data_IF_268434096597
#
_entry.id   IF_268434096597
#
_cell.length_a   1.000
_cell.length_b   1.000
_cell.length_c   1.000
_cell.angle_alpha   90.00
_cell.angle_beta   90.00
_cell.angle_gamma   90.00
#
_symmetry.space_group_name_H-M   'P 1'
#
loop_
_entity.id
_entity.type
_entity.pdbx_description
1 polymer ?
#
# COMPACT_ATOMS: atom_id res chain seq x y z
N UNK A 1 -4.11 36.77 -32.56
CA UNK A 1 -3.32 35.81 -31.35
C UNK A 1 -4.65 34.82 -31.67
N UNK A 2 -5.80 34.38 -32.44
CA UNK A 2 -6.44 33.56 -32.69
C UNK A 2 -5.44 32.68 -33.88
N UNK A 3 -5.20 33.52 -35.29
CA UNK A 3 -4.43 32.55 -35.72
C UNK A 3 -3.08 31.92 -35.15
N UNK A 4 -1.83 32.48 -34.50
CA UNK A 4 -1.58 32.02 -33.99
C UNK A 4 -1.76 31.03 -32.85
N UNK A 5 -2.59 30.57 -32.24
CA UNK A 5 -3.35 29.57 -31.49
C UNK A 5 -3.38 28.18 -32.63
N UNK A 6 -4.06 29.01 -33.84
CA UNK A 6 -4.27 27.84 -35.23
C UNK A 6 -3.12 27.43 -35.52
N UNK A 7 -1.92 27.80 -35.49
CA UNK A 7 -0.91 27.75 -36.33
C UNK A 7 0.13 27.12 -35.48
N UNK A 8 -0.51 27.04 -34.19
CA UNK A 8 1.09 26.10 -33.07
C UNK A 8 0.11 24.92 -32.98
N UNK A 9 -1.19 24.79 -33.21
CA UNK A 9 -1.81 23.91 -32.97
C UNK A 9 -1.97 22.52 -34.85
N UNK A 10 -1.10 22.98 -35.69
CA UNK A 10 -1.46 22.40 -36.69
C UNK A 10 -0.77 20.86 -36.67
N UNK A 11 -1.48 19.56 -36.66
CA UNK A 11 -0.54 18.29 -37.32
C UNK A 11 0.73 17.96 -37.43
N UNK A 12 1.18 19.13 -38.54
CA UNK A 12 2.74 18.27 -38.86
C UNK A 12 3.85 19.36 -38.47
N UNK A 13 3.07 20.12 -37.17
CA UNK A 13 4.31 20.90 -36.46
C UNK A 13 4.90 20.04 -35.24
N UNK A 14 6.38 19.86 -35.94
CA UNK A 14 7.24 19.04 -34.98
C UNK A 14 6.67 18.77 -33.37
N UNK A 15 6.48 19.95 -32.48
CA UNK A 15 5.87 19.96 -31.18
C UNK A 15 4.81 19.16 -31.52
N UNK A 16 4.02 19.21 -31.75
CA UNK A 16 2.44 18.03 -32.26
C UNK A 16 2.51 16.58 -31.98
N UNK A 17 3.64 16.33 -32.67
CA UNK A 17 4.19 14.84 -33.28
C UNK A 17 5.11 14.31 -32.58
N UNK A 18 6.06 14.75 -32.15
CA UNK A 18 6.81 14.75 -31.38
C UNK A 18 6.88 14.89 -29.84
N UNK A 19 6.90 16.43 -29.61
CA UNK A 19 7.03 16.70 -27.71
C UNK A 19 5.79 16.35 -27.28
N UNK A 20 4.78 16.92 -28.00
CA UNK A 20 3.21 16.63 -27.51
C UNK A 20 2.51 15.95 -26.32
N UNK A 21 3.21 14.93 -27.12
CA UNK A 21 2.56 13.01 -26.79
C UNK A 21 3.11 12.84 -25.28
N UNK A 22 4.40 13.22 -25.37
CA UNK A 22 5.23 12.78 -24.20
C UNK A 22 4.89 13.17 -23.00
N UNK A 23 4.51 14.48 -23.43
CA UNK A 23 4.16 15.56 -22.22
C UNK A 23 2.95 15.40 -21.75
N UNK A 24 1.83 15.00 -22.65
CA UNK A 24 0.63 14.65 -22.27
C UNK A 24 0.80 12.97 -21.74
N UNK A 25 1.52 12.48 -22.03
CA UNK A 25 1.66 11.17 -21.25
C UNK A 25 1.88 11.25 -19.89
N UNK A 26 2.96 11.63 -19.60
CA UNK A 26 3.46 11.97 -18.18
C UNK A 26 2.58 13.13 -17.34
N UNK A 27 1.78 13.73 -17.99
CA UNK A 27 0.65 14.39 -16.79
C UNK A 27 -0.11 13.81 -16.99
N UNK A 28 -0.58 12.58 -17.74
CA UNK A 28 -1.74 12.19 -17.38
C UNK A 28 -1.01 10.75 -16.69
N UNK A 29 0.44 10.54 -16.38
CA UNK A 29 0.54 9.50 -15.23
C UNK A 29 0.37 10.20 -14.25
N UNK A 30 0.95 11.82 -14.05
CA UNK A 30 1.22 11.99 -13.04
C UNK A 30 -0.88 12.40 -12.20
N UNK A 31 -1.12 12.59 -13.24
CA UNK A 31 -2.72 12.58 -13.10
C UNK A 31 -3.33 11.43 -12.47
N UNK A 32 -3.35 10.12 -13.23
CA UNK A 32 -3.56 8.67 -12.53
C UNK A 32 -2.97 8.43 -11.19
N UNK A 33 -2.20 9.03 -11.19
CA UNK A 33 -0.97 8.28 -9.73
C UNK A 33 -1.67 9.06 -8.39
N UNK A 34 -1.82 10.29 -8.96
CA UNK A 34 -2.83 11.50 -7.78
C UNK A 34 -4.18 10.84 -7.24
N UNK A 35 -5.06 9.85 -7.99
CA UNK A 35 -6.22 9.53 -7.92
C UNK A 35 -5.98 8.30 -7.05
N UNK A 36 -4.76 7.12 -7.27
CA UNK A 36 -4.66 6.34 -6.69
C UNK A 36 -3.92 6.94 -5.02
N UNK A 37 -3.28 7.65 -4.93
CA UNK A 37 -2.62 8.15 -4.06
C UNK A 37 -3.75 8.92 -3.23
N UNK A 38 -4.97 8.94 -3.54
CA UNK A 38 -5.84 10.22 -2.65
C UNK A 38 -5.46 11.18 -1.97
N UNK A 39 -4.55 11.97 -3.07
CA UNK A 39 -3.77 13.10 -2.35
C UNK A 39 -2.29 12.99 -3.94
N UNK A 40 -1.56 14.09 -3.27
CA UNK A 40 -0.30 14.50 -4.28
C UNK A 40 0.64 12.85 -4.63
N UNK A 41 0.99 12.44 -6.11
CA UNK A 41 1.44 10.98 -5.72
C UNK A 41 3.04 11.53 -5.89
N UNK A 42 3.87 10.45 -5.64
CA UNK A 42 5.23 10.53 -5.69
C UNK A 42 5.33 10.71 -7.30
N UNK A 43 6.56 11.31 -8.03
CA UNK A 43 7.27 11.22 -9.00
C UNK A 43 7.04 9.90 -9.39
N UNK A 44 7.53 9.00 -10.83
CA UNK A 44 7.50 7.99 -10.98
C UNK A 44 9.02 8.14 -11.14
N UNK A 45 10.17 7.11 -10.34
CA UNK A 45 11.42 6.85 -10.87
C UNK A 45 11.28 6.25 -12.31
N UNK A 46 12.92 7.05 -13.06
CA UNK A 46 13.14 6.49 -14.13
C UNK A 46 14.07 4.99 -14.35
N UNK A 47 14.94 4.92 -13.16
CA UNK A 47 15.41 3.64 -12.57
C UNK A 47 15.05 2.68 -11.60
N UNK A 48 15.10 1.58 -11.58
CA UNK A 48 14.79 0.78 -10.23
C UNK A 48 16.57 0.89 -9.69
N UNK A 49 16.42 1.39 -8.26
CA UNK A 49 17.70 1.48 -7.93
C UNK A 49 18.14 0.27 -7.34
N UNK A 50 18.92 -0.83 -7.25
CA UNK A 50 19.55 -1.90 -6.29
C UNK A 50 18.84 -1.60 -4.62
N UNK A 51 18.53 -2.56 -4.01
CA UNK A 51 18.13 -2.59 -2.74
C UNK A 51 19.77 -2.80 -2.10
N UNK A 52 19.50 -1.50 -1.00
CA UNK A 52 20.51 -1.42 -0.33
C UNK A 52 20.69 -2.55 1.18
N UNK A 53 21.97 -3.13 1.35
CA UNK A 53 21.99 -3.65 2.83
C UNK A 53 22.14 -2.95 3.33
N UNK A 54 23.35 -2.35 3.55
CA UNK A 54 23.84 -2.01 4.81
C UNK A 54 23.91 -0.49 4.81
N UNK A 55 23.56 0.09 5.69
CA UNK A 55 23.19 1.85 6.25
C UNK A 55 24.32 1.77 7.54
N UNK A 56 25.09 3.06 7.74
CA UNK A 56 25.69 3.52 8.70
C UNK A 56 24.19 3.99 10.09
N UNK A 57 24.47 3.81 11.30
CA UNK A 57 23.73 3.88 12.50
C UNK A 57 22.89 5.20 12.42
N UNK A 58 21.76 5.53 12.49
CA UNK A 58 21.12 6.83 12.72
C UNK A 58 20.49 6.92 14.52
N UNK A 59 20.26 8.06 14.25
CA UNK A 59 20.41 9.35 15.38
C UNK A 59 18.73 8.27 16.25
N UNK A 60 17.71 8.74 15.17
CA UNK A 60 16.55 8.06 15.72
C UNK A 60 15.68 6.91 14.21
N UNK A 61 15.58 5.83 14.90
CA UNK A 61 14.92 4.89 13.95
C UNK A 61 13.37 4.38 14.60
N UNK A 62 12.30 4.78 13.67
CA UNK A 62 11.14 4.56 13.88
C UNK A 62 10.56 2.93 13.27
N UNK A 63 10.75 1.73 13.92
CA UNK A 63 10.22 0.38 13.10
C UNK A 63 8.67 0.21 12.99
N UNK A 64 7.63 -0.06 12.01
CA UNK A 64 6.64 -0.55 11.84
C UNK A 64 6.50 -1.72 11.36
N UNK A 65 5.61 -2.39 11.80
CA UNK A 65 5.07 -4.22 11.35
C UNK A 65 4.65 -3.95 10.38
N UNK A 66 3.52 -4.98 10.20
CA UNK A 66 2.87 -5.77 9.23
C UNK A 66 1.32 -4.79 8.93
N UNK A 67 1.32 -4.45 8.10
CA UNK A 67 0.10 -3.45 7.60
C UNK A 67 -0.77 -4.43 7.17
N UNK A 68 -0.82 -4.90 6.35
CA UNK A 68 -1.58 -5.93 5.53
C UNK A 68 -3.17 -5.15 5.01
N UNK A 69 -2.85 -4.30 3.88
CA UNK A 69 -3.81 -3.45 3.20
C UNK A 69 -4.72 -2.54 4.31
N UNK A 70 -4.48 -2.11 5.52
CA UNK A 70 -5.63 -1.34 6.30
C UNK A 70 -4.66 0.04 6.34
N UNK A 71 -5.05 1.25 5.42
CA UNK A 71 -4.43 2.43 5.37
C UNK A 71 -4.51 3.28 7.11
N UNK A 72 -5.89 3.18 7.31
CA UNK A 72 -6.32 3.84 8.46
C UNK A 72 -5.16 3.68 9.70
N UNK A 73 -5.05 2.09 10.27
CA UNK A 73 -3.99 1.75 10.79
C UNK A 73 -2.43 1.95 10.69
N UNK A 74 -2.25 1.93 8.57
CA UNK A 74 -1.21 2.44 9.00
C UNK A 74 -0.91 3.77 8.95
N UNK A 75 -1.63 4.79 8.38
CA UNK A 75 -1.39 6.56 8.93
C UNK A 75 -1.59 6.75 10.54
N UNK A 76 -2.12 5.75 11.48
CA UNK A 76 -2.08 5.69 13.15
C UNK A 76 -0.79 5.29 12.97
N UNK A 77 0.03 4.51 12.63
CA UNK A 77 1.15 3.65 12.82
C UNK A 77 1.98 5.24 12.57
N UNK A 78 2.36 4.80 11.43
CA UNK A 78 2.96 6.36 11.10
C UNK A 78 3.31 7.72 12.41
N UNK A 79 1.75 8.14 12.50
CA UNK A 79 1.67 9.29 13.40
C UNK A 79 1.95 9.15 14.70
N UNK A 80 1.93 7.53 15.44
CA UNK A 80 2.22 7.43 16.47
C UNK A 80 3.61 7.76 16.20
N UNK A 81 4.32 7.30 15.65
CA UNK A 81 6.00 7.26 15.37
C UNK A 81 6.48 8.45 15.57
N UNK A 82 5.46 9.87 14.93
CA UNK A 82 5.94 11.18 14.70
C UNK A 82 6.36 11.42 13.17
N UNK A 83 6.00 10.19 12.35
CA UNK A 83 6.61 10.06 10.95
C UNK A 83 5.63 10.88 9.71
N UNK A 84 4.43 11.24 10.66
CA UNK A 84 3.55 11.88 9.42
C UNK A 84 2.68 12.84 10.22
N UNK A 85 2.18 13.88 9.47
CA UNK A 85 1.01 14.82 9.69
C UNK A 85 -0.38 14.41 10.03
N UNK A 86 -1.17 15.01 10.23
CA UNK A 86 -3.07 14.71 9.87
C UNK A 86 -3.06 14.60 8.10
N UNK A 87 -2.57 15.25 7.73
CA UNK A 87 -2.70 15.60 6.38
C UNK A 87 -1.94 14.39 5.37
N UNK A 88 -1.14 13.94 6.72
CA UNK A 88 -0.49 12.54 6.32
C UNK A 88 0.91 12.48 5.08
N UNK A 89 1.50 14.29 5.26
CA UNK A 89 2.98 14.10 4.80
C UNK A 89 3.91 13.87 5.65
N UNK A 90 5.34 14.17 5.98
CA UNK A 90 6.52 13.70 6.30
C UNK A 90 6.20 14.69 7.24
N UNK A 91 6.76 14.36 8.45
CA UNK A 91 7.16 15.49 9.57
C UNK A 91 8.31 14.78 10.50
N UNK A 92 8.69 13.40 9.99
CA UNK A 92 9.66 12.72 11.17
C UNK A 92 11.12 13.51 11.13
N UNK A 93 11.46 14.93 10.12
CA UNK A 93 12.54 14.93 9.85
C UNK A 93 13.66 14.26 9.70
N UNK A 94 15.07 13.91 10.29
CA UNK A 94 15.97 13.16 9.96
C UNK A 94 15.89 11.68 10.31
N UNK A 95 14.55 11.53 10.99
CA UNK A 95 13.98 10.13 11.50
C UNK A 95 14.44 9.50 9.99
N UNK A 96 15.04 8.03 10.53
CA UNK A 96 14.74 6.53 9.84
C UNK A 96 13.52 6.22 10.00
N UNK A 97 12.78 6.02 9.18
CA UNK A 97 11.66 4.70 9.05
C UNK A 97 12.27 3.57 8.72
N UNK A 98 11.30 2.24 9.24
CA UNK A 98 11.60 1.13 8.46
C UNK A 98 10.20 0.12 8.94
N UNK A 99 9.70 0.26 7.63
CA UNK A 99 8.41 -0.81 7.40
C UNK A 99 8.95 -2.38 7.46
N UNK A 100 8.48 -3.49 8.23
CA UNK A 100 9.17 -4.29 7.94
C UNK A 100 8.71 -5.47 7.32
N UNK A 101 7.71 -5.12 6.10
CA UNK A 101 6.98 -6.16 5.05
C UNK A 101 5.73 -6.26 5.42
N UNK A 102 4.69 -7.44 4.23
CA UNK A 102 3.24 -7.31 4.49
C UNK A 102 2.78 -6.39 4.31
N UNK A 103 2.58 -5.60 3.35
CA UNK A 103 2.26 -4.43 3.15
C UNK A 103 0.28 -5.16 2.24
N UNK A 104 0.48 -6.10 1.80
CA UNK A 104 -0.40 -6.25 1.08
C UNK A 104 -1.17 -7.53 1.80
N UNK A 105 -2.37 -7.97 0.89
CA UNK A 105 -3.15 -8.87 1.58
C UNK A 105 -3.79 -8.37 3.33
N UNK A 106 -5.10 -9.52 3.10
CA UNK A 106 -5.86 -9.07 4.51
C UNK A 106 -6.95 -8.23 4.74
N UNK A 107 -6.64 -7.19 4.21
CA UNK A 107 -6.92 -5.98 3.92
C UNK A 107 -7.66 -5.10 2.12
N UNK A 108 -8.24 -3.53 2.38
CA UNK A 108 -8.83 -3.33 0.83
C UNK A 108 -8.20 -2.01 0.57
N UNK A 109 -7.57 -1.91 1.51
CA UNK A 109 -6.85 -0.85 0.61
C UNK A 109 -5.01 -1.09 0.08
N UNK A 110 -4.89 -1.98 -0.47
CA UNK A 110 -3.63 -1.78 -1.14
C UNK A 110 -2.99 -1.27 -1.65
N UNK A 111 -3.38 -0.78 -2.84
CA UNK A 111 -2.71 0.27 -3.83
C UNK A 111 -2.61 1.13 -3.32
N UNK A 112 -3.78 1.56 -2.64
CA UNK A 112 -3.36 3.40 -1.40
C UNK A 112 -2.08 3.60 -0.46
N UNK A 113 -1.67 2.23 0.07
CA UNK A 113 -0.83 1.86 0.74
C UNK A 113 0.13 1.78 0.07
N UNK A 114 0.78 1.21 -1.46
CA UNK A 114 1.66 1.34 -1.79
C UNK A 114 2.08 2.73 -2.52
N UNK A 115 1.23 3.80 -2.88
CA UNK A 115 1.47 4.91 -2.72
C UNK A 115 1.74 5.76 -1.93
N UNK A 116 0.87 5.92 -0.79
CA UNK A 116 1.47 6.33 0.54
C UNK A 116 2.74 6.01 0.81
N UNK A 117 3.41 5.37 0.66
CA UNK A 117 4.90 4.96 1.07
C UNK A 117 5.54 5.34 -0.11
N UNK A 118 5.51 5.02 -1.13
CA UNK A 118 6.31 5.63 -2.16
C UNK A 118 6.50 7.16 -1.96
N UNK A 119 5.10 7.67 -1.89
CA UNK A 119 5.23 9.09 -1.41
C UNK A 119 6.53 9.65 -0.21
N UNK A 120 5.71 8.93 1.00
CA UNK A 120 6.42 9.02 2.51
C UNK A 120 8.12 8.97 1.62
N UNK A 121 8.71 8.12 1.37
CA UNK A 121 10.00 7.65 0.56
C UNK A 121 10.61 9.27 0.21
N UNK A 122 10.17 9.53 -0.76
CA UNK A 122 10.52 10.98 -1.57
C UNK A 122 10.38 11.91 -0.25
N UNK A 123 9.46 12.16 1.05
CA UNK A 123 9.31 13.32 1.27
C UNK A 123 10.41 13.51 2.27
N UNK A 124 10.26 11.86 3.33
CA UNK A 124 11.63 11.50 4.00
C UNK A 124 13.29 12.26 3.36
N UNK A 125 13.30 11.45 2.28
CA UNK A 125 14.47 12.12 1.33
C UNK A 125 14.56 13.39 1.28
N UNK A 126 13.49 14.23 0.91
CA UNK A 126 14.16 15.82 0.79
C UNK A 126 13.80 16.86 2.45
N UNK A 127 13.80 15.86 3.42
CA UNK A 127 13.57 16.01 4.52
C UNK A 127 14.58 16.01 5.49
N UNK A 128 16.08 15.22 4.85
CA UNK A 128 17.30 14.95 4.87
C UNK A 128 16.62 13.15 6.36
N UNK A 129 15.69 12.48 6.38
CA UNK A 129 15.54 11.20 6.95
C UNK A 129 14.95 10.54 5.54
N UNK A 130 14.81 8.98 6.12
CA UNK A 130 14.52 8.18 5.11
C UNK A 130 13.29 6.91 5.35
N UNK A 131 12.45 6.76 4.46
CA UNK A 131 11.69 5.21 4.54
C UNK A 131 12.09 4.27 4.40
N UNK A 132 12.70 3.15 4.99
CA UNK A 132 12.58 1.67 3.87
C UNK A 132 11.86 1.11 4.17
N UNK A 133 11.19 0.23 2.86
CA UNK A 133 9.86 -0.70 3.08
C UNK A 133 10.98 -1.77 2.75
N UNK A 134 10.78 -3.07 4.01
CA UNK A 134 11.22 -4.27 3.38
C UNK A 134 9.97 -5.10 2.29
N UNK A 135 9.86 -6.43 1.89
CA UNK A 135 9.43 -7.30 0.86
C UNK A 135 9.42 -8.26 2.41
N UNK A 136 7.80 -8.83 2.40
CA UNK A 136 7.49 -9.54 3.29
C UNK A 136 7.45 -10.65 2.21
N UNK A 137 6.72 -11.96 3.15
CA UNK A 137 6.16 -13.19 2.17
C UNK A 137 4.92 -12.92 1.57
N UNK A 138 4.53 -11.60 2.00
CA UNK A 138 2.92 -11.39 1.07
C UNK A 138 3.42 -10.63 -0.25
N UNK A 139 4.20 -9.84 -0.28
CA UNK A 139 4.93 -9.00 -1.50
C UNK A 139 5.05 -10.41 -2.62
N UNK A 140 5.87 -11.72 -1.82
CA UNK A 140 6.31 -12.59 -2.42
C UNK A 140 5.38 -13.57 -3.07
N UNK A 141 4.23 -13.90 -1.99
CA UNK A 141 3.16 -14.79 -2.30
C UNK A 141 2.56 -14.58 -3.83
N UNK A 142 2.23 -13.10 -3.88
CA UNK A 142 1.44 -12.28 -4.77
C UNK A 142 2.19 -11.98 -5.89
N UNK A 143 3.76 -11.99 -6.12
CA UNK A 143 4.43 -12.04 -6.91
C UNK A 143 4.40 -12.93 -7.36
N UNK A 144 4.72 -14.24 -6.75
CA UNK A 144 4.43 -15.51 -7.60
C UNK A 144 2.83 -16.11 -8.09
N UNK A 145 1.78 -15.05 -7.93
CA UNK A 145 0.84 -15.08 -7.91
C UNK A 145 -0.25 -15.78 -7.15
N UNK A 146 0.14 -16.25 -6.04
CA UNK A 146 -0.30 -17.01 -5.25
C UNK A 146 -1.13 -15.88 -4.13
N UNK A 147 -2.84 -15.97 -4.31
CA UNK A 147 -3.29 -14.78 -3.75
C UNK A 147 -4.45 -14.98 -3.06
N UNK A 148 -3.56 -16.42 -2.30
CA UNK A 148 -5.19 -17.21 -1.13
C UNK A 148 -5.18 -16.32 -0.32
N UNK A 149 -4.43 -15.08 -0.09
CA UNK A 149 -4.73 -14.48 0.99
C UNK A 149 -5.32 -12.95 0.70
N UNK A 150 -5.90 -12.64 -0.61
CA UNK A 150 -6.61 -11.49 -1.11
C UNK A 150 -7.78 -11.86 -1.02
N UNK A 151 -8.59 -10.60 -0.19
CA UNK A 151 -9.71 -10.56 0.54
C UNK A 151 -10.79 -9.98 -1.10
N UNK A 152 -12.05 -10.27 -1.18
CA UNK A 152 -12.77 -9.69 -2.24
C UNK A 152 -12.33 -8.00 -2.27
N UNK A 153 -12.63 -7.33 -1.66
CA UNK A 153 -12.21 -5.81 -0.99
C UNK A 153 -10.88 -5.52 -1.77
N UNK A 154 -10.00 -6.06 -1.02
CA UNK A 154 -8.81 -6.54 -1.78
C UNK A 154 -8.95 -6.59 -3.26
N UNK A 155 -9.11 -7.41 -3.86
CA UNK A 155 -9.57 -7.53 -5.01
C UNK A 155 -10.02 -6.62 -5.82
N UNK A 156 -10.98 -6.13 -5.43
CA UNK A 156 -11.76 -4.50 -5.78
C UNK A 156 -11.00 -3.79 -5.61
N UNK A 157 -10.08 -3.29 -4.78
CA UNK A 157 -8.73 -2.21 -4.76
C UNK A 157 -8.48 -2.55 -6.43
N UNK A 158 -8.32 -3.96 -6.47
CA UNK A 158 -7.21 -3.75 -8.04
C UNK A 158 -7.82 -3.66 -8.96
N UNK A 159 -9.59 -4.08 -9.11
CA UNK A 159 -10.45 -4.11 -10.60
C UNK A 159 -10.27 -2.50 -10.47
N UNK A 160 -10.73 -1.45 -9.51
CA UNK A 160 -10.75 -0.09 -9.32
C UNK A 160 -9.40 0.62 -9.79
N UNK A 161 -8.06 0.09 -9.72
CA UNK A 161 -6.73 0.35 -10.08
C UNK A 161 -7.15 -0.13 -11.29
N UNK A 162 -6.93 -1.11 -11.99
CA UNK A 162 -6.95 -1.30 -13.67
C UNK A 162 -8.05 -0.45 -14.31
N UNK A 163 -8.94 -0.38 -14.18
CA UNK A 163 -10.05 0.38 -14.75
C UNK A 163 -9.61 1.80 -14.74
N UNK A 164 -9.06 2.54 -14.10
CA UNK A 164 -8.69 4.07 -13.29
C UNK A 164 -7.35 4.47 -14.58
N UNK A 165 -6.53 2.69 -14.79
CA UNK A 165 -5.65 3.10 -15.52
C UNK A 165 -5.98 2.86 -17.10
N UNK A 166 -7.16 2.30 -17.15
CA UNK A 166 -7.41 1.95 -18.39
C UNK A 166 -8.41 3.29 -19.02
N UNK A 167 -8.49 4.41 -17.94
CA UNK A 167 -8.83 5.73 -18.29
C UNK A 167 -7.73 6.15 -18.69
N UNK A 168 -6.93 6.52 -17.92
CA UNK A 168 -5.59 7.13 -18.36
C UNK A 168 -4.75 6.37 -19.80
N UNK A 169 -4.82 5.06 -19.94
CA UNK A 169 -4.84 4.58 -21.53
C UNK A 169 -5.34 5.41 -22.73
N UNK A 170 -6.34 5.10 -22.73
CA UNK A 170 -7.54 5.92 -23.45
C UNK A 170 -7.31 7.30 -23.62
N UNK A 171 -6.76 8.36 -22.56
CA UNK A 171 -6.40 10.04 -22.47
C UNK A 171 -5.63 9.65 -23.51
N UNK A 172 -4.41 9.00 -22.98
CA UNK A 172 -2.91 8.97 -23.56
C UNK A 172 -3.32 8.48 -25.37
N UNK A 173 -4.19 7.72 -25.48
CA UNK A 173 -4.61 7.58 -27.03
C UNK A 173 -4.95 8.33 -27.97
N UNK A 174 -5.87 9.11 -27.30
CA UNK A 174 -6.81 10.28 -27.57
C UNK A 174 -5.67 11.73 -27.66
N UNK A 175 -4.66 11.62 -27.40
CA UNK A 175 -3.68 12.84 -27.52
C UNK A 175 -3.36 13.45 -29.08
N UNK A 176 -3.53 14.61 -28.98
CA UNK A 176 -3.13 15.25 -30.78
C UNK A 176 -3.95 16.46 -30.93
N UNK A 177 -2.93 17.06 -31.35
CA UNK A 177 -3.10 18.39 -31.66
C UNK A 177 -4.26 18.28 -33.42
N UNK A 178 -5.54 18.38 -33.00
CA UNK A 178 -6.54 18.28 -34.33
C UNK A 178 -7.26 19.55 -33.97
N UNK A 179 -7.87 20.34 -35.43
CA UNK A 179 -9.04 21.15 -34.79
C UNK A 179 -10.50 20.28 -34.27
N UNK A 180 -11.12 20.93 -33.01
CA UNK A 180 -11.75 20.72 -32.00
C UNK A 180 -12.74 20.07 -32.84
N UNK A 181 -13.22 19.13 -33.57
CA UNK A 181 -14.51 18.86 -34.37
C UNK A 181 -14.78 17.41 -34.31
N UNK A 182 -14.19 16.49 -33.05
CA UNK A 182 -14.72 15.44 -32.63
C UNK A 182 -15.84 15.30 -31.64
N UNK A 183 -15.20 15.60 -30.03
CA UNK A 183 -15.68 15.31 -29.30
C UNK A 183 -17.01 16.42 -29.16
N UNK A 184 -16.62 17.66 -29.61
CA UNK A 184 -17.70 18.64 -28.91
C UNK A 184 -18.73 18.69 -30.28
N UNK A 185 -18.32 17.90 -31.79
CA UNK A 185 -19.61 17.53 -32.56
C UNK A 185 -20.06 16.64 -32.20
N UNK A 186 -20.23 15.72 -32.03
CA UNK A 186 -20.25 14.23 -30.98
C UNK A 186 -21.49 14.79 -29.90
N UNK A 187 -20.78 15.71 -29.29
CA UNK A 187 -21.75 15.89 -28.00
C UNK A 187 -22.94 17.03 -28.46
N UNK A 188 -23.04 17.36 -28.98
CA UNK A 188 -23.84 18.31 -29.84
C UNK A 188 -24.58 17.68 -30.97
N UNK A 189 -24.20 16.83 -31.73
CA UNK A 189 -25.43 15.62 -32.24
C UNK A 189 -25.88 14.65 -31.47
N UNK A 190 -25.43 14.48 -30.59
CA UNK A 190 -26.33 13.78 -29.72
C UNK A 190 -27.48 14.74 -28.77
N UNK A 191 -26.95 15.97 -28.53
CA UNK A 191 -28.48 17.10 -28.22
C UNK A 191 -29.44 17.39 -28.94
N UNK A 192 -28.76 17.52 -30.21
CA UNK A 192 -29.96 17.84 -31.16
C UNK A 192 -30.69 16.89 -31.80
N UNK A 193 -30.18 15.35 -31.41
CA UNK A 193 -31.37 14.16 -32.24
C UNK A 193 -32.55 14.15 -31.43
N UNK A 194 -33.73 14.15 -32.21
CA UNK A 194 -35.21 13.85 -32.41
C UNK A 194 -35.50 12.49 -31.00
N UNK A 195 -36.28 12.55 -30.44
CA UNK A 195 -36.31 11.55 -29.73
C UNK A 195 -37.18 10.52 -30.38
N UNK A 196 -36.63 9.03 -30.76
CA UNK A 196 -37.05 8.02 -31.22
C UNK A 196 -38.35 7.70 -30.73
N UNK A 197 -39.31 6.93 -31.52
CA UNK A 197 -40.78 6.40 -31.01
C UNK A 197 -40.21 5.41 -29.73
N UNK A 198 -41.15 5.01 -29.13
CA UNK A 198 -41.54 3.97 -28.73
C UNK A 198 -42.86 2.93 -29.60
N UNK A 199 -42.21 2.03 -29.79
CA UNK A 199 -43.72 0.78 -30.49
C UNK A 199 -43.47 -0.31 -30.04
N UNK A 200 -43.57 -0.48 -28.93
CA UNK A 200 -43.79 -2.51 -28.26
C UNK A 200 -44.04 -2.98 -29.31
N UNK A 201 -43.42 -4.46 -29.42
CA UNK A 201 -44.22 -5.76 -29.54
C UNK A 201 -43.91 -6.76 -28.99
N UNK A 202 -44.55 -7.67 -28.66
CA UNK A 202 -44.73 -9.14 -27.93
C UNK A 202 -44.35 -10.26 -27.66
N UNK A 203 -43.55 -10.88 -27.07
CA UNK A 203 -43.57 -12.92 -26.66
C UNK A 203 -43.76 -13.54 -27.64
N UNK A 204 -43.09 -14.74 -27.18
CA UNK A 204 -43.46 -15.47 -26.21
C UNK A 204 -41.97 -16.16 -25.51
N UNK A 205 -42.25 -16.45 -24.38
CA UNK A 205 -40.93 -17.64 -23.47
C UNK A 205 -41.48 -18.66 -23.93
N UNK A 206 -40.41 -19.51 -23.79
CA UNK A 206 -40.14 -21.13 -24.13
C UNK A 206 -39.03 -21.78 -23.02
N UNK A 207 -39.56 -22.51 -22.00
CA UNK A 207 -39.08 -22.77 -20.50
C UNK A 207 -37.95 -23.59 -21.06
N UNK A 208 -36.76 -23.14 -20.65
CA UNK A 208 -35.78 -24.84 -20.02
C UNK A 208 -35.09 -24.34 -18.54
N UNK A 209 -35.53 -24.78 -17.40
CA UNK A 209 -35.19 -25.16 -16.24
C UNK A 209 -33.43 -24.90 -16.42
N UNK A 210 -32.75 -23.50 -15.98
CA UNK A 210 -31.03 -23.37 -15.64
C UNK A 210 -31.57 -22.68 -14.00
N UNK A 211 -30.25 -23.35 -13.07
CA UNK A 211 -30.47 -22.70 -11.55
C UNK A 211 -30.49 -21.16 -11.75
N UNK A 212 -31.35 -20.44 -10.65
CA UNK A 212 -31.76 -19.22 -10.60
C UNK A 212 -30.25 -18.50 -9.90
N UNK A 213 -29.35 -17.70 -10.32
CA UNK A 213 -28.85 -16.94 -9.66
C UNK A 213 -29.08 -15.87 -10.76
N UNK A 214 -29.37 -14.66 -9.54
CA UNK A 214 -29.88 -13.07 -10.18
C UNK A 214 -28.92 -12.49 -11.10
N UNK A 215 -29.17 -11.72 -11.88
CA UNK A 215 -28.40 -10.92 -12.94
C UNK A 215 -26.99 -10.17 -11.98
N UNK A 216 -27.68 -9.27 -10.60
CA UNK A 216 -26.47 -8.75 -9.71
C UNK A 216 -25.29 -9.63 -9.34
N UNK A 217 -25.39 -10.66 -8.84
CA UNK A 217 -24.32 -12.13 -8.00
C UNK A 217 -23.69 -12.25 -9.64
N UNK A 218 -23.89 -12.39 -10.49
CA UNK A 218 -23.43 -13.24 -11.74
C UNK A 218 -22.37 -12.27 -12.27
N UNK A 219 -22.62 -10.32 -12.17
CA UNK A 219 -21.84 -9.14 -12.19
C UNK A 219 -20.51 -9.16 -10.63
N UNK A 220 -21.22 -9.58 -9.91
CA UNK A 220 -20.25 -9.08 -8.42
C UNK A 220 -18.98 -10.63 -8.88
N UNK A 221 -19.64 -11.55 -9.22
CA UNK A 221 -18.59 -12.77 -9.19
C UNK A 221 -17.88 -12.47 -10.86
N UNK A 222 -17.92 -11.70 -11.71
CA UNK A 222 -17.15 -11.73 -12.51
C UNK A 222 -16.10 -10.66 -12.48
N UNK A 223 -16.64 -8.99 -11.47
CA UNK A 223 -15.77 -7.91 -10.97
C UNK A 223 -14.84 -8.80 -10.66
N UNK A 224 -14.96 -9.59 -8.85
CA UNK A 224 -14.11 -10.15 -8.23
C UNK A 224 -12.98 -11.43 -9.39
N UNK A 225 -13.43 -12.31 -10.60
CA UNK A 225 -12.70 -13.30 -11.24
C UNK A 225 -11.87 -11.39 -11.81
N UNK A 226 -12.56 -10.74 -12.44
CA UNK A 226 -11.52 -9.38 -12.98
C UNK A 226 -10.09 -8.92 -12.28
N UNK A 227 -11.05 -8.59 -10.96
CA UNK A 227 -10.31 -8.26 -10.03
C UNK A 227 -8.75 -8.96 -9.82
N UNK A 228 -9.05 -10.29 -9.55
CA UNK A 228 -7.80 -11.10 -9.20
C UNK A 228 -7.00 -11.05 -10.45
N UNK A 229 -7.67 -11.22 -11.54
CA UNK A 229 -6.72 -11.13 -12.60
C UNK A 229 -5.92 -9.70 -12.66
N UNK A 230 -6.75 -8.70 -12.67
CA UNK A 230 -5.95 -7.71 -12.61
C UNK A 230 -4.87 -7.72 -12.00
N UNK A 231 -4.87 -7.88 -10.04
CA UNK A 231 -3.91 -7.79 -9.17
C UNK A 231 -2.70 -8.94 -9.68
N UNK A 232 -3.14 -10.42 -9.86
CA UNK A 232 -2.09 -11.40 -10.68
C UNK A 232 -1.33 -10.62 -11.70
N UNK A 233 -1.37 -10.08 -12.61
CA UNK A 233 -0.55 -8.90 -13.62
C UNK A 233 -0.10 -8.18 -13.08
N UNK A 234 -0.86 -7.40 -12.57
CA UNK A 234 0.04 -6.19 -11.86
C UNK A 234 1.39 -6.72 -10.88
N UNK A 235 1.35 -7.35 -10.33
CA UNK A 235 1.93 -7.85 -9.16
C UNK A 235 3.11 -8.86 -10.04
N UNK A 236 2.78 -10.15 -10.72
CA UNK A 236 3.85 -10.65 -11.60
C UNK A 236 5.39 -10.32 -11.60
N UNK A 237 5.73 -11.05 -11.81
CA UNK A 237 7.74 -10.84 -11.94
C UNK A 237 7.50 -9.85 -13.41
N UNK A 238 8.01 -8.89 -13.25
CA UNK A 238 8.31 -7.96 -14.39
C UNK A 238 6.96 -6.73 -14.46
N UNK A 239 5.78 -7.43 -13.59
CA UNK A 239 4.54 -6.57 -13.55
C UNK A 239 4.71 -4.86 -13.09
N UNK A 240 4.30 -4.36 -13.42
CA UNK A 240 3.72 -2.72 -12.96
C UNK A 240 3.74 -1.99 -11.62
N UNK A 241 3.60 -2.96 -11.23
CA UNK A 241 3.20 -2.71 -9.83
C UNK A 241 4.66 -3.09 -8.57
N UNK A 242 4.83 -4.53 -9.00
CA UNK A 242 5.90 -5.19 -9.02
C UNK A 242 7.13 -4.24 -8.96
N UNK A 243 7.73 -3.69 -9.95
CA UNK A 243 8.62 -2.91 -10.56
C UNK A 243 8.56 -1.72 -9.97
N UNK A 244 7.75 -1.32 -9.89
CA UNK A 244 7.79 0.48 -9.55
C UNK A 244 7.71 0.14 -7.72
N UNK A 245 6.77 -0.24 -7.00
CA UNK A 245 6.87 -0.38 -5.42
C UNK A 245 7.51 -1.55 -4.79
N UNK A 246 8.10 -2.54 -5.22
CA UNK A 246 8.49 -3.37 -4.65
C UNK A 246 10.19 -4.23 -5.22
N UNK A 247 10.31 -3.98 -5.69
CA UNK A 247 11.65 -4.38 -6.76
C UNK A 247 12.69 -3.44 -5.79
N UNK A 248 12.49 -2.13 -5.78
CA UNK A 248 13.91 -1.42 -4.86
C UNK A 248 13.59 -1.86 -3.13
N UNK A 249 12.89 -2.07 -2.86
CA UNK A 249 12.63 -2.71 -1.46
C UNK A 249 14.00 -4.14 -0.63
N UNK A 250 14.71 -4.05 -0.13
CA UNK A 250 15.18 -5.05 0.60
C UNK A 250 14.32 -6.37 0.90
N UNK A 251 14.99 -7.13 1.24
CA UNK A 251 14.58 -8.52 1.85
C UNK A 251 15.45 -8.40 3.30
N UNK A 252 16.57 -7.93 3.44
CA UNK A 252 17.42 -7.93 4.47
C UNK A 252 17.96 -6.41 4.80
N UNK A 253 17.69 -5.87 5.76
CA UNK A 253 18.65 -4.73 5.57
C UNK A 253 19.34 -4.23 7.22
N UNK A 254 20.20 -3.61 7.36
CA UNK A 254 21.41 -3.72 8.37
C UNK A 254 21.31 -1.75 8.46
N UNK A 255 20.56 -1.46 9.99
CA UNK A 255 21.13 0.10 9.99
C UNK A 255 21.83 0.23 11.45
N UNK A 256 23.26 0.60 11.43
CA UNK A 256 24.27 0.21 12.32
C UNK A 256 23.97 -0.96 12.94
N UNK A 257 23.60 -1.12 13.76
CA UNK A 257 23.73 -2.36 15.02
C UNK A 257 22.37 -3.16 15.09
N UNK A 258 21.66 -2.82 14.03
CA UNK A 258 19.65 -3.21 14.06
C UNK A 258 19.71 -3.91 12.38
N UNK A 259 19.35 -5.71 12.57
CA UNK A 259 19.24 -5.85 11.36
C UNK A 259 17.78 -5.93 11.69
N UNK A 260 16.94 -5.65 9.93
CA UNK A 260 15.69 -5.52 9.93
C UNK A 260 15.37 -6.54 8.97
N UNK A 261 14.49 -7.51 8.67
CA UNK A 261 13.77 -9.01 8.15
C UNK A 261 12.39 -9.23 8.68
N UNK A 262 11.97 -9.63 7.51
CA UNK A 262 10.39 -9.17 7.92
C UNK A 262 10.06 -10.90 8.47
N UNK A 263 10.73 -11.51 8.74
CA UNK A 263 11.06 -12.97 9.76
C UNK A 263 12.01 -13.85 10.47
N UNK A 264 12.73 -13.87 9.85
CA UNK A 264 14.74 -13.85 10.48
C UNK A 264 15.49 -14.57 9.49
N UNK A 265 16.81 -14.08 10.03
CA UNK A 265 17.69 -14.86 9.07
C UNK A 265 18.09 -16.01 9.65
N UNK A 266 18.53 -16.96 9.25
CA UNK A 266 18.96 -18.16 9.96
C UNK A 266 20.67 -18.25 9.31
N UNK A 267 21.54 -19.09 10.21
CA UNK A 267 23.07 -19.19 9.52
C UNK A 267 22.99 -19.48 8.43
N UNK A 268 22.33 -20.32 7.27
CA UNK A 268 22.60 -20.85 5.84
C UNK A 268 22.00 -19.38 4.82
N UNK A 269 21.36 -18.39 5.29
CA UNK A 269 20.83 -17.18 4.86
C UNK A 269 22.58 -16.09 4.88
N UNK A 270 22.41 -16.41 6.09
CA UNK A 270 24.12 -15.53 6.21
C UNK A 270 25.03 -15.78 5.42
N UNK A 271 25.66 -17.13 5.29
CA UNK A 271 26.31 -17.92 4.63
C UNK A 271 26.25 -17.86 3.20
N UNK A 272 24.94 -17.66 2.59
CA UNK A 272 24.18 -17.50 1.76
C UNK A 272 24.71 -16.07 0.85
N UNK A 273 24.74 -15.07 1.79
CA UNK A 273 25.24 -13.57 1.86
C UNK A 273 23.91 -12.67 1.39
N UNK A 274 23.89 -11.78 2.32
CA UNK A 274 22.98 -10.67 2.33
C UNK A 274 22.54 -9.86 1.16
N UNK A 275 23.50 -9.60 0.74
CA UNK A 275 23.70 -8.50 -0.56
C UNK A 275 23.36 -9.41 -1.52
N UNK A 276 23.72 -10.35 -2.03
CA UNK A 276 23.23 -11.83 -2.32
C UNK A 276 21.27 -12.09 -2.45
N UNK A 277 21.03 -12.45 -1.55
CA UNK A 277 19.48 -12.46 -1.21
C UNK A 277 19.21 -11.22 -1.59
N UNK A 278 19.09 -9.74 -1.35
CA UNK A 278 18.34 -8.33 -1.77
C UNK A 278 18.74 -8.89 -4.00
N UNK A 279 19.75 -8.18 -4.01
CA UNK A 279 19.95 -8.38 -5.68
C UNK A 279 19.40 -9.35 -6.10
N UNK A 280 18.91 -10.92 -6.04
CA UNK A 280 18.73 -11.67 -6.48
C UNK A 280 17.49 -11.98 -6.45
N UNK A 281 16.68 -11.58 -5.07
CA UNK A 281 15.39 -10.90 -5.12
C UNK A 281 14.77 -10.13 -5.65
N UNK A 282 15.88 -9.04 -6.42
CA UNK A 282 15.14 -8.05 -6.96
C UNK A 282 15.06 -8.52 -8.51
N UNK A 283 16.22 -9.16 -9.12
CA UNK A 283 16.44 -9.65 -10.57
C UNK A 283 15.23 -10.62 -10.18
N UNK A 284 14.48 -11.72 -9.62
CA UNK A 284 13.75 -12.49 -9.63
C UNK A 284 12.28 -11.65 -9.93
N UNK A 285 11.76 -10.45 -9.25
CA UNK A 285 10.57 -9.48 -9.10
C UNK A 285 10.64 -9.14 -10.29
N UNK A 286 12.21 -8.12 -11.05
CA UNK A 286 11.56 -7.85 -12.10
C UNK A 286 11.70 -8.52 -13.58
N UNK A 287 11.67 -10.07 -13.06
CA UNK A 287 11.49 -10.91 -14.27
C UNK A 287 12.76 -11.16 -15.45
N UNK A 288 13.81 -11.04 -14.58
CA UNK A 288 15.36 -11.00 -15.06
C UNK A 288 15.97 -12.54 -14.81
N UNK A 289 15.10 -12.93 -13.80
CA UNK A 289 16.17 -14.17 -13.59
C UNK A 289 15.26 -15.24 -13.90
N UNK A 290 15.49 -17.07 -13.30
CA UNK A 290 15.13 -18.17 -13.48
C UNK A 290 12.98 -17.60 -13.27
N UNK A 291 12.50 -18.44 -13.72
CA UNK A 291 11.25 -18.47 -13.75
C UNK A 291 10.65 -18.92 -11.95
N UNK A 292 11.41 -19.41 -11.45
CA UNK A 292 11.24 -20.52 -10.10
C UNK A 292 11.57 -19.45 -9.10
N UNK A 293 10.91 -19.41 -8.66
CA UNK A 293 11.09 -18.02 -7.10
C UNK A 293 12.29 -19.24 -5.76
N UNK A 294 13.26 -18.08 -5.90
CA UNK A 294 14.35 -18.46 -5.19
C UNK A 294 14.14 -19.31 -3.91
N UNK A 295 14.63 -20.21 -3.48
CA UNK A 295 14.66 -20.85 -1.82
C UNK A 295 14.50 -20.54 -0.68
N UNK A 296 14.95 -19.65 -0.57
CA UNK A 296 15.70 -18.51 0.38
C UNK A 296 14.25 -17.61 0.64
N UNK A 297 13.17 -17.42 0.23
CA UNK A 297 11.91 -16.97 -0.09
C UNK A 297 10.66 -17.82 -0.06
N UNK A 298 10.81 -19.28 -0.06
CA UNK A 298 10.01 -19.65 -0.19
C UNK A 298 10.24 -21.28 0.89
N UNK A 299 9.01 -21.71 1.70
CA UNK A 299 9.19 -22.80 2.34
C UNK A 299 8.77 -22.02 3.99
N UNK A 300 9.04 -22.86 5.00
CA UNK A 300 9.22 -22.60 6.26
C UNK A 300 10.47 -22.04 7.06
N UNK A 301 11.24 -22.08 6.30
CA UNK A 301 12.52 -21.88 7.01
C UNK A 301 13.16 -20.56 5.91
N UNK A 302 12.25 -19.94 4.92
CA UNK A 302 12.54 -18.88 3.97
C UNK A 302 12.80 -17.51 4.97
N UNK A 303 13.74 -16.81 4.54
CA UNK A 303 13.82 -15.54 5.22
C UNK A 303 12.75 -14.64 5.68
N UNK A 304 11.86 -15.02 4.63
CA UNK A 304 10.13 -14.40 5.07
C UNK A 304 9.36 -15.35 5.54
N UNK A 305 9.58 -16.49 5.79
CA UNK A 305 8.75 -17.05 6.66
C UNK A 305 9.20 -17.67 7.92
N UNK A 306 10.29 -17.89 8.00
CA UNK A 306 10.98 -18.20 9.36
C UNK A 306 10.45 -17.43 10.53
N UNK A 307 10.07 -18.68 11.57
CA UNK A 307 9.05 -18.32 13.09
C UNK A 307 10.08 -18.76 13.86
N UNK A 308 11.41 -18.80 13.77
CA UNK A 308 12.01 -19.55 15.02
C UNK A 308 12.87 -18.81 15.86
N UNK A 309 12.58 -17.49 15.56
CA UNK A 309 12.77 -16.42 16.50
C UNK A 309 11.77 -15.29 16.74
N UNK A 310 10.62 -15.60 16.23
CA UNK A 310 9.09 -14.96 16.74
C UNK A 310 7.90 -15.42 17.22
N UNK A 311 8.11 -17.08 17.93
CA UNK A 311 7.63 -17.74 18.61
C UNK A 311 6.55 -17.13 19.41
N UNK A 312 5.08 -16.95 19.38
CA UNK A 312 4.71 -16.37 20.41
C UNK A 312 4.85 -16.73 22.04
N UNK A 313 5.44 -17.61 22.51
CA UNK A 313 6.05 -17.93 23.88
C UNK A 313 7.44 -17.71 23.35
N UNK A 314 8.12 -17.07 24.44
CA UNK A 314 9.69 -16.88 23.96
C UNK A 314 10.33 -17.98 24.54
N UNK A 315 10.39 -18.76 25.21
CA UNK A 315 11.12 -20.08 25.65
C UNK A 315 11.09 -21.10 24.03
N UNK A 316 10.13 -20.36 23.22
CA UNK A 316 10.20 -21.71 21.79
C UNK A 316 11.65 -20.90 21.26
N UNK A 317 12.00 -19.63 21.22
CA UNK A 317 12.77 -19.12 20.64
C UNK A 317 13.80 -19.51 20.26
N UNK A 318 14.61 -19.55 19.13
CA UNK A 318 15.95 -20.23 19.42
C UNK A 318 16.78 -18.96 19.28
N UNK A 319 17.07 -18.75 20.71
CA UNK A 319 18.03 -17.96 21.40
C UNK A 319 19.76 -18.23 20.84
N UNK A 320 19.74 -19.49 20.75
CA UNK A 320 21.22 -19.96 20.08
C UNK A 320 21.50 -20.18 18.90
N UNK A 321 20.54 -20.24 17.76
CA UNK A 321 21.14 -19.77 16.27
C UNK A 321 20.61 -18.47 16.06
N UNK A 322 19.82 -17.69 17.34
CA UNK A 322 19.70 -16.44 16.59
C UNK A 322 21.10 -15.65 16.76
N UNK A 323 21.59 -16.33 18.45
CA UNK A 323 23.28 -15.41 18.68
C UNK A 323 24.13 -15.69 17.94
N UNK A 324 24.28 -16.98 16.94
CA UNK A 324 25.11 -17.28 16.02
C UNK A 324 24.76 -16.59 14.43
N UNK A 325 24.06 -15.91 14.58
CA UNK A 325 23.16 -15.54 13.18
C UNK A 325 23.77 -13.94 13.80
N UNK A 326 23.95 -13.13 14.71
CA UNK A 326 24.07 -11.95 15.05
C UNK A 326 25.71 -11.84 15.07
N UNK A 327 26.48 -13.17 15.62
CA UNK A 327 27.79 -12.89 15.60
C UNK A 327 28.40 -13.61 14.22
N UNK A 328 27.76 -13.84 12.95
CA UNK A 328 27.99 -13.87 12.00
C UNK A 328 28.22 -12.72 10.97
N UNK A 329 27.69 -11.81 11.44
CA UNK A 329 27.18 -10.22 10.07
C UNK A 329 28.02 -9.31 11.46
N UNK A 330 28.96 -8.42 10.69
CA UNK A 330 29.70 -7.36 11.45
C UNK A 330 28.75 -6.50 11.92
N UNK A 331 29.19 -6.38 13.24
CA UNK A 331 28.33 -5.16 13.87
C UNK A 331 27.07 -5.34 14.36
N UNK A 332 26.03 -5.88 14.13
CA UNK A 332 24.94 -6.78 14.13
C UNK A 332 25.08 -7.12 15.89
N UNK A 333 23.71 -6.24 16.77
CA UNK A 333 23.92 -6.96 17.56
C UNK A 333 22.34 -7.38 18.28
N UNK A 334 21.06 -6.79 17.53
CA UNK A 334 20.02 -7.28 17.44
C UNK A 334 19.20 -7.29 15.91
N UNK A 335 18.33 -8.28 16.01
CA UNK A 335 17.44 -8.67 14.94
C UNK A 335 15.57 -7.91 15.33
N UNK A 336 15.32 -7.09 13.80
CA UNK A 336 13.60 -6.33 14.52
C UNK A 336 12.84 -7.69 13.02
N UNK A 337 11.94 -8.02 13.67
CA UNK A 337 11.20 -8.58 12.58
C UNK A 337 9.52 -8.73 12.87
N UNK A 338 9.07 -8.87 11.68
CA UNK A 338 7.58 -8.82 11.66
C UNK A 338 6.79 -10.14 11.99
N UNK A 339 6.03 -10.98 10.90
CA UNK A 339 5.66 -11.69 10.40
C UNK A 339 4.74 -12.34 11.47
N UNK A 340 5.12 -13.07 12.70
CA UNK A 340 4.60 -13.16 13.70
C UNK A 340 3.66 -12.64 14.72
N UNK A 341 2.34 -12.11 14.42
CA UNK A 341 1.19 -11.29 15.35
C UNK A 341 1.76 -11.70 16.96
N UNK A 342 1.92 -10.82 17.15
CA UNK A 342 2.21 -11.21 19.00
C UNK A 342 0.63 -10.05 19.34
N UNK A 343 1.00 -10.12 21.18
CA UNK A 343 -0.33 -9.20 21.33
C UNK A 343 0.30 -7.88 21.72
N UNK A 344 1.44 -7.81 22.11
CA UNK A 344 2.37 -6.60 22.14
C UNK A 344 3.79 -6.74 21.12
N UNK A 345 3.95 -5.13 20.99
CA UNK A 345 5.33 -5.06 20.58
C UNK A 345 6.15 -5.57 22.03
N UNK A 346 7.22 -6.36 21.28
CA UNK A 346 8.13 -6.89 22.74
C UNK A 346 9.64 -7.34 22.20
N UNK A 347 10.52 -7.97 23.39
CA UNK A 347 11.61 -8.24 23.12
C UNK A 347 12.15 -10.13 23.05
N UNK A 348 12.65 -10.76 22.88
CA UNK A 348 12.91 -11.76 23.54
C UNK A 348 14.58 -12.37 22.89
N UNK A 349 15.25 -13.41 23.61
CA UNK A 349 16.46 -13.85 23.72
C UNK A 349 17.17 -12.70 24.55
N UNK A 350 17.04 -12.11 25.11
CA UNK A 350 18.00 -10.91 26.30
C UNK A 350 17.61 -9.60 25.28
N UNK A 351 16.46 -9.65 24.60
CA UNK A 351 16.89 -8.33 23.78
C UNK A 351 17.74 -8.03 22.53
N UNK A 352 18.26 -9.57 21.87
CA UNK A 352 18.27 -10.34 20.64
C UNK A 352 17.63 -10.09 19.45
N UNK A 353 15.87 -10.03 19.62
CA UNK A 353 15.05 -10.11 19.32
C UNK A 353 14.00 -9.27 19.15
N UNK A 354 13.43 -8.60 18.71
CA UNK A 354 12.45 -7.66 18.66
C UNK A 354 11.35 -7.98 17.20
N UNK A 355 9.92 -8.28 18.36
CA UNK A 355 8.94 -8.75 17.19
C UNK A 355 8.10 -7.78 17.52
N UNK A 356 7.91 -7.18 16.06
CA UNK A 356 6.84 -5.95 16.22
C UNK A 356 5.79 -5.91 15.46
N UNK A 357 5.29 -6.95 14.93
CA UNK A 357 4.34 -7.49 14.39
C UNK A 357 3.29 -7.58 15.13
N UNK A 358 2.06 -6.70 15.80
CA UNK A 358 0.85 -6.57 16.92
C UNK A 358 -0.46 -7.01 16.37
N UNK A 359 -0.13 -7.33 14.62
CA UNK A 359 -1.38 -7.63 13.83
C UNK A 359 -2.55 -6.29 14.29
N UNK A 360 -2.31 -4.99 14.02
CA UNK A 360 -2.89 -3.85 13.92
C UNK A 360 -4.03 -3.83 12.78
N UNK A 361 -3.73 -4.56 11.56
CA UNK A 361 -4.84 -4.58 10.59
C UNK A 361 -6.38 -5.23 11.21
N UNK A 362 -7.38 -4.45 10.87
CA UNK A 362 -8.45 -5.03 11.05
C UNK A 362 -8.74 -6.64 9.87
N UNK A 363 -7.76 -7.29 8.93
CA UNK A 363 -7.95 -8.04 8.32
C UNK A 363 -6.90 -8.78 9.27
N UNK A 364 -6.23 -8.65 10.11
CA UNK A 364 -5.60 -9.85 11.17
C UNK A 364 -6.18 -9.91 12.50
N UNK A 365 -5.79 -9.12 13.84
CA UNK A 365 -6.20 -8.92 15.32
C UNK A 365 -7.15 -7.58 15.38
N UNK A 366 -6.88 -6.60 14.58
CA UNK A 366 -7.47 -5.45 14.98
C UNK A 366 -7.06 -4.64 16.34
N UNK A 367 -5.85 -4.74 16.35
CA UNK A 367 -5.01 -4.05 17.49
C UNK A 367 -4.86 -2.88 17.52
N UNK A 368 -4.83 -2.20 18.68
CA UNK A 368 -4.47 -0.85 18.64
C UNK A 368 -2.82 -0.65 18.00
N UNK A 369 -2.17 0.01 17.10
CA UNK A 369 -1.03 0.01 16.64
C UNK A 369 -0.13 0.54 17.18
N UNK A 370 1.45 -0.24 17.38
CA UNK A 370 2.36 -0.11 18.16
C UNK A 370 3.45 -0.03 17.25
N UNK A 371 4.44 0.94 17.30
CA UNK A 371 6.08 1.07 16.96
C UNK A 371 6.81 0.87 17.75
N UNK A 372 8.16 0.84 17.03
CA UNK A 372 9.10 0.18 17.96
C UNK A 372 10.01 1.59 17.57
N UNK A 373 10.66 2.26 18.34
CA UNK A 373 11.29 3.53 18.51
C UNK A 373 13.07 3.07 18.97
N UNK A 374 13.99 3.20 18.38
CA UNK A 374 15.28 3.45 18.58
C UNK A 374 16.14 4.47 18.27
N UNK A 375 16.74 4.69 19.72
CA UNK A 375 17.68 6.33 20.01
C UNK A 375 19.08 5.55 19.86
N UNK A 376 19.78 6.50 19.29
CA UNK A 376 21.38 6.29 18.94
C UNK A 376 21.98 4.91 18.97
N UNK A 377 21.28 4.22 18.46
CA UNK A 377 21.36 2.59 18.21
C UNK A 377 21.50 1.45 19.45
N UNK A 378 20.98 2.43 20.55
CA UNK A 378 21.18 1.50 21.71
C UNK A 378 19.41 1.53 22.25
N UNK A 379 19.24 2.54 22.91
CA UNK A 379 17.79 3.06 23.73
C UNK A 379 16.45 2.36 22.92
N UNK A 380 15.78 1.33 23.14
CA UNK A 380 14.72 0.75 22.50
C UNK A 380 13.55 1.35 23.06
N UNK A 381 12.52 1.25 22.69
CA UNK A 381 11.47 1.83 23.26
C UNK A 381 10.57 1.13 22.21
N UNK A 382 9.11 0.85 22.80
CA UNK A 382 7.80 0.57 22.11
C UNK A 382 6.45 1.58 22.43
N UNK A 383 6.40 2.59 21.48
CA UNK A 383 5.06 3.53 21.93
C UNK A 383 3.98 2.58 21.69
N UNK A 384 2.93 2.92 22.16
CA UNK A 384 1.51 2.42 22.06
C UNK A 384 0.32 3.31 21.69
N UNK A 385 -0.08 3.36 20.75
CA UNK A 385 -1.40 4.67 20.65
C UNK A 385 -2.34 4.43 22.06
N UNK A 386 -2.29 5.76 22.68
CA UNK A 386 -3.64 5.54 23.99
C UNK A 386 -4.73 5.93 23.20
N UNK A 387 -5.82 5.59 24.24
CA UNK A 387 -7.16 6.16 24.19
C UNK A 387 -7.11 7.63 24.32
N UNK A 388 -7.38 8.52 23.36
CA UNK A 388 -7.92 9.47 23.74
C UNK A 388 -8.83 9.88 24.92
N UNK A 389 -8.14 10.18 25.78
CA UNK A 389 -9.41 10.38 27.48
C UNK A 389 -8.88 11.91 27.32
N UNK A 390 -10.24 12.55 26.78
CA UNK A 390 -10.32 13.81 27.60
C UNK A 390 -11.13 13.41 29.04
N UNK A 391 -10.54 13.95 29.87
CA UNK A 391 -10.93 13.22 31.23
C UNK A 391 -11.43 14.40 31.59
N UNK A 392 -12.86 14.72 31.20
CA UNK A 392 -13.71 15.45 31.93
C UNK A 392 -13.45 15.37 33.51
N UNK A 393 -13.50 16.32 34.10
CA UNK A 393 -12.99 16.62 35.34
C UNK A 393 -14.23 16.26 36.20
N UNK A 394 -13.81 14.82 37.57
CA UNK A 394 -14.59 14.53 38.23
C UNK A 394 -16.11 15.31 38.39
N UNK A 395 -15.85 16.72 38.50
CA UNK A 395 -16.80 17.48 39.11
C UNK A 395 -17.85 18.01 38.31
N UNK A 396 -18.26 17.31 36.99
CA UNK A 396 -19.00 17.31 36.17
C UNK A 396 -19.86 15.94 36.75
N UNK A 397 -19.59 15.26 37.02
CA UNK A 397 -20.43 14.33 37.30
C UNK A 397 -21.34 14.03 38.12
N UNK A 398 -21.87 15.28 38.82
CA UNK A 398 -22.90 15.29 40.37
C UNK A 398 -23.70 16.12 39.90
N UNK A 399 -23.98 16.62 38.70
CA UNK A 399 -25.79 17.42 38.75
C UNK A 399 -26.31 16.11 38.45
N UNK A 400 -27.76 16.38 38.74
CA UNK A 400 -28.49 15.23 38.62
C UNK A 400 -29.75 15.52 37.61
N UNK A 401 -29.78 14.55 36.98
CA UNK A 401 -30.92 14.71 35.97
C UNK A 401 -32.11 14.85 36.43
N UNK A 402 -33.00 15.88 36.61
CA UNK A 402 -33.95 16.91 36.83
C UNK A 402 -33.82 18.24 36.28
N UNK A 403 -33.49 18.19 34.83
CA UNK A 403 -33.91 18.91 33.97
C UNK A 403 -33.59 18.78 32.62
N UNK A 404 -34.31 19.11 31.56
CA UNK A 404 -33.75 18.72 30.27
C UNK A 404 -34.73 17.30 29.86
N UNK A 405 -35.90 17.76 29.71
CA UNK A 405 -37.41 16.37 29.43
C UNK A 405 -36.47 16.84 27.90
N UNK A 406 -36.83 15.77 27.27
CA UNK A 406 -37.02 15.20 25.53
C UNK A 406 -37.20 14.02 25.47
N UNK A 407 -38.67 13.85 25.05
CA UNK A 407 -38.97 12.56 24.21
C UNK A 407 -38.01 11.61 23.58
N UNK A 408 -38.35 10.51 23.53
CA UNK A 408 -37.70 8.90 22.36
C UNK A 408 -38.90 9.24 21.58
N UNK A 409 -37.63 9.30 19.96
CA UNK A 409 -38.19 8.63 19.09
C UNK A 409 -37.22 8.40 17.86
N UNK A 410 -36.72 7.30 17.84
CA UNK A 410 -35.73 7.04 16.33
C UNK A 410 -36.44 6.49 14.40
N UNK A 411 -36.37 7.05 13.83
CA UNK A 411 -37.00 6.58 12.57
C UNK A 411 -37.55 7.73 11.87
N UNK A 412 -36.84 8.12 11.06
CA UNK A 412 -36.88 8.91 9.81
C UNK A 412 -35.85 9.31 8.61
N UNK A 413 -36.22 8.99 7.98
CA UNK A 413 -35.42 8.69 6.53
C UNK A 413 -33.97 9.84 6.33
N UNK A 414 -32.57 9.01 5.69
CA UNK A 414 -32.38 9.67 4.11
C UNK A 414 -32.28 11.00 4.16
N UNK A 415 -31.23 11.64 4.23
CA UNK A 415 -30.58 13.18 3.70
C UNK A 415 -29.18 12.78 3.57
N UNK A 416 -27.77 12.21 4.47
CA UNK A 416 -26.76 12.09 4.85
C UNK A 416 -25.81 13.06 3.69
N UNK A 417 -26.47 12.16 2.28
CA UNK A 417 -24.78 12.18 1.54
C UNK A 417 -25.01 13.74 0.67
N UNK A 418 -25.89 14.53 0.43
CA UNK A 418 -25.97 15.94 -0.25
C UNK A 418 -25.73 16.87 0.93
N UNK A 419 -26.23 16.50 2.25
CA UNK A 419 -26.02 17.40 3.30
C UNK A 419 -24.21 17.59 3.45
N UNK A 420 -23.33 15.93 3.41
CA UNK A 420 -22.01 16.24 3.39
C UNK A 420 -21.34 16.72 2.07
N UNK A 421 -21.97 16.46 0.94
CA UNK A 421 -21.09 17.15 -0.24
C UNK A 421 -21.11 19.06 -0.38
N UNK A 422 -22.35 19.28 0.53
CA UNK A 422 -22.45 20.48 0.80
C UNK A 422 -21.63 21.75 1.71
N UNK A 423 -21.39 21.10 2.47
CA UNK A 423 -20.81 21.44 3.60
C UNK A 423 -19.20 21.55 3.33
N UNK A 424 -18.44 20.31 2.40
CA UNK A 424 -17.17 20.32 2.30
C UNK A 424 -16.72 21.12 0.91
N UNK A 425 -17.80 21.42 0.02
CA UNK A 425 -17.08 22.04 -0.96
C UNK A 425 -17.72 23.79 -1.54
N UNK A 426 -18.73 23.99 -0.23
CA UNK A 426 -18.69 26.07 -0.39
C UNK A 426 -19.50 26.18 -0.89
N UNK A 427 -20.72 25.79 -1.39
CA UNK A 427 -22.32 25.96 -2.19
C UNK A 427 -22.94 26.40 -1.66
#
# INVERSE_FOLDING_TARGET
MFEFAQNFFRRDQPFCVGEFPQIWASFIDAFIDTIHAQGPAATRPTQIAEPVTFLPAAERIVAIGDLHGDVDKTKRALRLGGLIDEAGNWTGGHTVAVQVGDQLDRGGNEVEILYLLERLQKQAARAGGALHVLNGNHEFMNIAGDVRYATQQGSTDFLRWRTVQGIGDNMKSSCGCGPATGLVQQMMSKLTAPPARLDALSAPASSSSQPSSSPAESQEAADLAAGKSARKRALAPGGVLTSRFMACHPVVLQIGSNIFVHAGLLPSHVDYGLERINRESQQWMLGKAQAAMPSYLAGKDAVVWTRNYSQRDSFKCDCVGLAQVLNMIPGASRMIVGHTIQRVANAACEGKVHRIDVGMSKGCSDRTPQVMEILNDNEVRYLTEGPQKQEVPEDIKTLHPVDIGMSRNPYQEGDGLVKWLQDRLGL
#
